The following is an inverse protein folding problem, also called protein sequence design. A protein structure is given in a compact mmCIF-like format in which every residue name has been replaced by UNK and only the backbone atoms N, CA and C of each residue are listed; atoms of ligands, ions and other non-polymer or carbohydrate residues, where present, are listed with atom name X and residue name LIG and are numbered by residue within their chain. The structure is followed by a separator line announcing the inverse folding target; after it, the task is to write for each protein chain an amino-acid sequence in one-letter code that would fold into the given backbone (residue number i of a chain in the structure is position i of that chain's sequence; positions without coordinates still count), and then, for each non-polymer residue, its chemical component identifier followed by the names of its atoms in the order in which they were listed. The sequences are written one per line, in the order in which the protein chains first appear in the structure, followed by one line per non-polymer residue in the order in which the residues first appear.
data_IF_214026173143
#
_entry.id   IF_214026173143
#
_cell.length_a   1.000
_cell.length_b   1.000
_cell.length_c   1.000
_cell.angle_alpha   90.00
_cell.angle_beta   90.00
_cell.angle_gamma   90.00
#
_symmetry.space_group_name_H-M   'P 1'
#
loop_
_entity.id
_entity.type
_entity.pdbx_description
1 polymer ?
#
# COMPACT_ATOMS: atom_id res chain seq x y z
N UNK A 1 -10.66 73.54 -40.45
CA UNK A 1 -11.28 72.29 -40.58
C UNK A 1 -10.90 71.13 -39.49
N UNK A 2 -11.69 70.36 -39.26
CA UNK A 2 -11.62 69.27 -38.16
C UNK A 2 -10.42 68.54 -38.50
N UNK A 3 -9.29 68.01 -38.01
CA UNK A 3 -9.52 66.16 -37.49
C UNK A 3 -8.49 66.13 -36.54
N UNK A 4 -8.98 65.48 -35.41
CA UNK A 4 -9.16 64.16 -34.86
C UNK A 4 -7.82 64.05 -33.90
N UNK A 5 -7.57 63.85 -32.91
CA UNK A 5 -6.88 63.03 -31.82
C UNK A 5 -7.08 61.87 -31.69
N UNK A 6 -6.16 61.07 -32.30
CA UNK A 6 -6.31 59.17 -32.20
C UNK A 6 -5.59 59.41 -30.61
N UNK A 7 -5.92 59.04 -30.14
CA UNK A 7 -5.69 58.12 -28.53
C UNK A 7 -5.55 56.58 -28.66
N UNK A 8 -4.17 56.17 -29.01
CA UNK A 8 -3.96 54.87 -28.92
C UNK A 8 -4.05 54.05 -27.57
N UNK A 9 -4.97 53.46 -27.29
CA UNK A 9 -5.20 52.86 -25.85
C UNK A 9 -4.32 51.52 -26.45
N UNK A 10 -3.07 51.15 -25.32
CA UNK A 10 -2.20 50.20 -25.70
C UNK A 10 -3.37 49.34 -24.52
N UNK A 11 -3.42 47.86 -24.54
CA UNK A 11 -4.49 46.89 -24.48
C UNK A 11 -2.86 46.06 -24.15
N UNK A 12 -2.40 45.99 -22.38
CA UNK A 12 -2.00 44.84 -22.13
C UNK A 12 -2.50 43.22 -21.92
N UNK A 13 -2.81 42.40 -22.86
CA UNK A 13 -2.75 41.35 -22.29
C UNK A 13 -2.11 41.07 -21.67
N UNK A 14 -2.37 40.45 -20.60
CA UNK A 14 -2.01 39.73 -19.51
C UNK A 14 -2.70 38.12 -19.80
N UNK A 15 -1.33 36.88 -20.62
CA UNK A 15 -1.39 35.63 -20.80
C UNK A 15 -1.08 35.43 -19.00
N UNK A 16 -2.34 34.66 -18.55
CA UNK A 16 -1.84 34.04 -17.45
C UNK A 16 -1.51 32.79 -17.90
N UNK A 17 -0.26 32.41 -17.45
CA UNK A 17 0.63 30.78 -17.85
C UNK A 17 -0.05 30.07 -16.95
N UNK A 18 -1.26 29.35 -17.39
CA UNK A 18 -1.65 28.44 -16.64
C UNK A 18 -0.53 26.90 -16.23
N UNK A 19 0.25 26.95 -15.14
CA UNK A 19 1.62 25.74 -14.77
C UNK A 19 0.51 24.25 -14.96
N UNK A 20 0.72 24.00 -15.64
CA UNK A 20 1.00 22.66 -15.64
C UNK A 20 1.36 21.82 -14.77
N UNK A 21 0.43 21.17 -13.81
CA UNK A 21 1.17 20.03 -12.62
C UNK A 21 1.67 19.29 -13.51
N UNK A 22 2.82 18.59 -13.34
CA UNK A 22 3.36 17.45 -14.03
C UNK A 22 2.84 16.57 -12.81
N UNK A 23 1.78 15.46 -13.29
CA UNK A 23 1.48 14.81 -12.59
C UNK A 23 2.76 13.72 -12.03
N UNK A 24 3.07 14.15 -11.01
CA UNK A 24 4.37 12.96 -10.57
C UNK A 24 3.59 11.05 -10.80
N UNK A 25 4.36 10.83 -11.73
CA UNK A 25 4.22 9.69 -11.58
C UNK A 25 4.73 8.60 -10.36
N UNK A 26 3.87 8.02 -9.87
CA UNK A 26 3.69 6.76 -8.47
C UNK A 26 4.43 5.50 -9.07
N UNK A 27 5.15 4.89 -8.39
CA UNK A 27 5.28 3.13 -8.15
C UNK A 27 4.52 3.33 -6.81
N UNK A 28 3.20 1.77 -7.67
CA UNK A 28 2.42 1.45 -6.50
C UNK A 28 3.28 0.73 -5.00
N UNK A 29 4.46 -0.22 -5.37
CA UNK A 29 4.74 -0.31 -4.50
C UNK A 29 6.22 -1.02 -4.64
N UNK A 30 7.16 -1.33 -4.07
CA UNK A 30 8.27 -1.62 -3.90
C UNK A 30 8.77 -2.72 -3.00
N UNK A 31 10.11 -3.48 -3.43
CA UNK A 31 10.58 -4.53 -2.93
C UNK A 31 11.67 -3.87 -2.07
N UNK A 32 11.66 -4.33 -0.46
CA UNK A 32 12.49 -4.00 0.29
C UNK A 32 13.86 -4.60 -0.23
N UNK A 33 15.08 -3.98 0.23
CA UNK A 33 16.57 -4.70 -0.11
C UNK A 33 16.62 -6.15 0.59
N UNK A 34 15.73 -5.67 1.63
CA UNK A 34 15.93 -7.22 2.69
C UNK A 34 14.54 -7.92 2.84
N UNK A 35 14.48 -8.38 3.33
CA UNK A 35 12.83 -9.61 3.30
C UNK A 35 12.02 -9.89 1.88
N UNK A 36 12.80 -10.62 1.44
CA UNK A 36 12.34 -11.11 0.63
C UNK A 36 11.29 -12.10 0.75
N UNK A 37 10.35 -12.59 0.27
CA UNK A 37 8.99 -13.51 0.55
C UNK A 37 10.19 -14.82 1.13
N UNK A 38 9.50 -15.44 1.95
CA UNK A 38 9.97 -16.25 2.57
C UNK A 38 9.33 -17.96 1.77
N UNK A 39 9.87 -18.77 1.42
CA UNK A 39 9.86 -20.12 0.79
C UNK A 39 8.47 -20.75 1.09
N UNK A 40 8.05 -20.46 2.53
CA UNK A 40 7.34 -21.11 2.99
C UNK A 40 5.61 -20.12 2.57
N UNK A 41 6.13 -19.00 1.66
CA UNK A 41 5.36 -18.34 0.89
C UNK A 41 4.98 -18.88 -0.81
N UNK A 42 5.76 -19.87 -0.75
CA UNK A 42 5.54 -20.30 -2.40
C UNK A 42 5.30 -21.96 -2.69
N UNK A 43 3.99 -21.81 -1.90
CA UNK A 43 3.09 -23.03 -1.86
C UNK A 43 1.63 -22.21 -1.78
N UNK A 44 1.20 -23.17 -2.80
CA UNK A 44 -0.53 -22.82 -3.27
C UNK A 44 -0.99 -23.32 -1.86
N UNK A 45 -2.10 -22.88 -1.47
CA UNK A 45 -2.76 -23.35 -0.33
C UNK A 45 -3.79 -24.49 -0.97
N UNK A 46 -3.40 -25.46 0.21
CA UNK A 46 -3.96 -26.61 -0.70
C UNK A 46 -5.85 -26.46 -0.13
N UNK A 47 -6.24 -27.69 -0.90
CA UNK A 47 -8.00 -27.87 -0.07
C UNK A 47 -8.01 -28.34 1.31
N UNK A 48 -6.66 -29.22 1.77
CA UNK A 48 -6.82 -29.24 3.10
C UNK A 48 -6.83 -27.89 3.56
N UNK A 49 -6.11 -27.31 3.59
CA UNK A 49 -6.02 -25.97 4.54
C UNK A 49 -6.73 -25.17 4.29
N UNK A 50 -7.61 -25.15 3.00
CA UNK A 50 -8.53 -24.82 2.81
C UNK A 50 -9.48 -24.55 4.20
N UNK A 51 -9.83 -26.20 4.11
CA UNK A 51 -11.10 -26.83 4.95
C UNK A 51 -10.47 -26.88 6.57
N UNK A 52 -9.55 -26.59 6.44
CA UNK A 52 -8.94 -26.29 8.03
C UNK A 52 -9.28 -24.73 8.29
N UNK A 53 -9.54 -23.98 7.31
CA UNK A 53 -9.95 -22.58 7.88
C UNK A 53 -11.12 -22.39 9.16
N UNK A 54 -11.83 -23.76 9.25
CA UNK A 54 -12.48 -23.36 10.39
C UNK A 54 -12.00 -23.40 11.69
N UNK A 55 -10.64 -23.74 11.75
CA UNK A 55 -10.03 -23.52 12.97
C UNK A 55 -8.91 -22.19 13.76
N UNK A 56 -8.94 -20.98 12.53
CA UNK A 56 -8.06 -20.11 12.31
C UNK A 56 -9.32 -18.95 13.19
N UNK A 57 -10.45 -19.14 13.11
CA UNK A 57 -11.22 -17.77 13.34
C UNK A 57 -10.91 -16.78 12.43
N UNK A 58 -11.57 -15.56 12.98
CA UNK A 58 -10.97 -13.94 12.74
C UNK A 58 -9.99 -13.79 13.73
N UNK A 59 -9.10 -12.36 12.91
CA UNK A 59 -8.08 -12.42 13.73
C UNK A 59 -8.26 -10.74 14.17
N UNK A 60 -8.42 -10.32 15.25
CA UNK A 60 -8.07 -8.94 15.52
C UNK A 60 -6.39 -8.53 15.90
N UNK A 61 -6.32 -7.61 14.93
CA UNK A 61 -4.50 -7.37 15.22
C UNK A 61 -4.54 -5.91 15.50
N UNK A 62 -3.38 -6.05 16.94
CA UNK A 62 -3.18 -4.75 17.51
C UNK A 62 -2.52 -3.91 16.01
N UNK A 63 -2.84 -2.37 16.09
CA UNK A 63 -2.15 -1.59 15.12
C UNK A 63 -1.65 -0.57 15.70
N UNK A 64 -0.59 -0.37 15.29
CA UNK A 64 -0.14 0.79 16.08
C UNK A 64 0.55 2.03 14.57
N UNK A 65 0.15 3.21 14.53
CA UNK A 65 0.05 4.34 13.60
C UNK A 65 1.42 5.26 13.88
N UNK A 66 2.01 5.71 13.17
CA UNK A 66 3.14 6.66 13.34
C UNK A 66 3.29 7.15 12.07
N UNK A 67 2.87 8.62 11.93
CA UNK A 67 2.68 9.60 10.87
C UNK A 67 4.04 10.67 11.32
N UNK A 68 5.11 10.30 10.03
CA UNK A 68 6.32 11.03 10.26
C UNK A 68 6.72 12.07 9.66
N UNK A 69 6.52 13.58 9.84
CA UNK A 69 6.63 14.68 8.77
C UNK A 69 7.99 14.94 8.51
N UNK A 70 7.87 16.21 7.45
CA UNK A 70 8.83 16.94 6.94
C UNK A 70 8.72 18.40 8.35
N UNK A 71 9.45 19.10 8.71
CA UNK A 71 8.98 20.48 9.30
C UNK A 71 7.82 21.23 8.79
N UNK A 72 7.97 21.14 7.14
CA UNK A 72 7.19 21.93 6.16
C UNK A 72 5.85 21.50 6.14
N UNK A 73 5.50 19.97 6.16
CA UNK A 73 4.67 19.70 6.17
C UNK A 73 4.02 18.80 7.76
N UNK A 74 4.11 19.66 8.62
CA UNK A 74 3.93 19.81 9.96
C UNK A 74 1.96 19.71 10.10
N UNK A 75 1.54 18.94 10.54
CA UNK A 75 0.21 19.02 11.13
C UNK A 75 -1.28 18.92 9.66
N UNK A 76 0.24 18.80 8.33
CA UNK A 76 -0.82 18.44 7.15
C UNK A 76 -1.84 17.05 6.93
N UNK A 77 -1.35 16.07 7.93
CA UNK A 77 -2.09 15.23 8.25
C UNK A 77 -2.89 14.88 9.62
N UNK A 78 -3.60 15.74 9.91
CA UNK A 78 -4.38 15.24 11.08
C UNK A 78 -4.88 13.65 11.71
N UNK A 79 -4.97 13.59 12.93
CA UNK A 79 -5.84 12.92 12.81
C UNK A 79 -6.57 11.73 12.85
N UNK A 80 -7.57 12.59 12.30
CA UNK A 80 -8.88 12.44 11.45
C UNK A 80 -8.56 11.18 10.39
N UNK A 81 -7.96 12.52 9.59
CA UNK A 81 -7.16 11.19 8.36
C UNK A 81 -7.13 10.24 8.56
N UNK A 82 -6.16 9.69 9.94
CA UNK A 82 -5.41 8.62 9.97
C UNK A 82 -6.49 7.80 10.28
N UNK A 83 -7.61 7.92 11.17
CA UNK A 83 -8.58 7.29 11.95
C UNK A 83 -9.63 6.47 10.51
N UNK A 84 -9.88 8.28 9.45
CA UNK A 84 -10.53 7.40 8.56
C UNK A 84 -9.53 6.36 7.65
N UNK A 85 -7.86 6.37 7.43
CA UNK A 85 -7.49 5.28 6.83
C UNK A 85 -7.78 3.89 8.02
N UNK A 86 -7.54 4.17 9.32
CA UNK A 86 -8.08 2.92 10.01
C UNK A 86 -9.40 2.18 9.59
N UNK A 87 -10.67 2.90 9.30
CA UNK A 87 -11.64 2.68 8.83
C UNK A 87 -11.50 1.94 7.46
N UNK A 88 -10.89 2.43 6.52
CA UNK A 88 -11.05 1.69 5.12
C UNK A 88 -9.94 0.55 5.55
N UNK A 89 -9.22 0.62 6.32
CA UNK A 89 -8.49 -0.84 6.70
C UNK A 89 -9.47 -1.96 7.26
N UNK A 90 -10.40 -1.75 8.33
CA UNK A 90 -11.12 -2.42 9.06
C UNK A 90 -12.58 -3.06 7.50
N UNK A 91 -12.59 -1.70 6.81
CA UNK A 91 -14.05 -2.06 6.14
C UNK A 91 -13.60 -3.03 4.99
N UNK A 92 -11.89 -3.14 4.42
CA UNK A 92 -11.76 -3.69 3.06
C UNK A 92 -11.18 -5.10 3.98
N UNK A 93 -10.77 -5.26 4.86
CA UNK A 93 -10.39 -6.61 5.73
C UNK A 93 -11.49 -7.07 6.13
N UNK A 94 -12.88 -6.72 6.46
CA UNK A 94 -13.68 -7.19 6.90
C UNK A 94 -14.40 -8.56 6.24
N UNK A 95 -14.31 -8.18 5.29
CA UNK A 95 -14.73 -9.50 4.32
C UNK A 95 -14.00 -11.19 4.40
N UNK A 96 -12.70 -10.72 4.37
CA UNK A 96 -11.59 -11.91 5.15
C UNK A 96 -11.84 -12.17 6.52
N UNK A 97 -12.39 -11.61 7.55
CA UNK A 97 -12.72 -12.03 8.88
C UNK A 97 -11.40 -11.22 9.69
N UNK A 98 -10.48 -9.97 9.24
CA UNK A 98 -9.55 -9.44 9.80
C UNK A 98 -9.85 -8.21 10.22
N UNK A 99 -9.41 -8.03 11.41
CA UNK A 99 -9.94 -6.32 12.07
C UNK A 99 -8.74 -5.96 12.29
N UNK A 100 -8.71 -4.63 12.59
CA UNK A 100 -7.01 -3.36 12.86
C UNK A 100 -7.80 -2.88 14.40
N UNK A 101 -7.04 -3.59 15.45
CA UNK A 101 -7.36 -2.68 16.82
C UNK A 101 -6.67 -1.66 17.12
N UNK A 102 -6.91 -0.36 16.35
CA UNK A 102 -5.43 0.80 16.89
C UNK A 102 -5.12 1.10 18.18
N UNK A 103 -4.17 1.16 18.97
CA UNK A 103 -3.91 0.68 20.19
C UNK A 103 -3.26 2.13 20.17
N UNK A 104 -2.33 2.79 19.38
CA UNK A 104 -2.06 4.15 19.53
C UNK A 104 -1.75 5.35 17.65
N UNK A 105 -1.74 6.35 17.84
CA UNK A 105 -1.60 6.95 16.56
C UNK A 105 -0.64 8.25 17.11
N UNK A 106 0.54 8.15 16.41
CA UNK A 106 1.44 8.92 17.46
C UNK A 106 2.34 9.88 15.86
N UNK A 107 2.38 11.10 16.54
CA UNK A 107 2.96 11.97 15.21
C UNK A 107 4.52 12.47 15.18
N UNK A 108 5.09 12.77 14.70
CA UNK A 108 6.68 13.14 14.47
C UNK A 108 6.82 13.99 13.29
N UNK A 109 7.96 15.19 14.07
CA UNK A 109 8.24 16.01 12.95
C UNK A 109 10.21 15.30 12.92
N UNK A 110 10.15 15.02 11.67
CA UNK A 110 11.55 14.87 11.68
C UNK A 110 12.30 14.66 9.72
N UNK A 111 12.76 15.60 9.20
CA UNK A 111 12.77 15.89 7.90
C UNK A 111 13.52 14.46 7.62
N UNK A 112 14.64 14.33 8.10
CA UNK A 112 15.21 13.03 7.79
C UNK A 112 14.58 11.56 7.65
N UNK A 113 13.63 11.19 8.53
CA UNK A 113 12.93 10.28 8.31
C UNK A 113 11.67 10.30 7.69
N UNK A 114 11.12 11.28 7.20
CA UNK A 114 10.02 11.76 6.57
C UNK A 114 10.18 11.46 4.83
N UNK A 115 11.75 11.35 4.39
CA UNK A 115 11.82 11.18 3.15
C UNK A 115 12.76 10.09 2.87
N UNK A 116 13.20 9.24 3.83
CA UNK A 116 13.55 8.19 3.30
C UNK A 116 12.80 7.10 2.71
N UNK A 117 13.59 6.05 2.30
CA UNK A 117 12.95 4.71 1.41
C UNK A 117 13.72 3.69 2.46
N UNK A 118 14.23 2.38 2.20
CA UNK A 118 14.82 1.60 2.93
C UNK A 118 15.80 1.59 3.12
N UNK A 119 16.85 1.30 4.02
CA UNK A 119 17.99 1.27 4.68
C UNK A 119 18.00 1.73 6.03
N UNK A 120 19.41 2.25 6.15
CA UNK A 120 19.79 2.83 7.55
C UNK A 120 18.80 3.68 8.67
N UNK A 121 18.61 4.61 7.55
CA UNK A 121 17.65 5.63 8.52
C UNK A 121 15.86 5.09 8.21
N UNK A 122 15.64 3.88 8.32
CA UNK A 122 14.44 3.46 7.98
C UNK A 122 14.80 2.59 9.77
N UNK A 123 15.71 1.63 9.58
CA UNK A 123 16.10 0.59 10.92
C UNK A 123 16.21 2.09 11.84
N UNK A 124 17.15 3.20 12.06
CA UNK A 124 16.80 4.16 12.69
C UNK A 124 15.37 4.56 13.19
N UNK A 125 14.19 4.92 12.79
CA UNK A 125 13.15 5.24 13.11
C UNK A 125 11.92 3.85 13.35
N UNK A 126 12.36 2.76 13.12
CA UNK A 126 11.70 1.58 13.07
C UNK A 126 12.12 1.30 14.51
N UNK A 127 13.36 1.49 14.88
CA UNK A 127 14.15 1.26 16.49
C UNK A 127 13.35 1.84 17.42
N UNK A 128 12.92 3.26 17.11
CA UNK A 128 13.44 4.32 18.19
C UNK A 128 11.46 3.92 18.11
N UNK A 129 10.22 4.09 16.96
CA UNK A 129 9.33 3.77 17.07
C UNK A 129 8.49 2.59 17.04
N UNK A 130 8.86 1.39 16.62
CA UNK A 130 8.11 0.06 16.61
C UNK A 130 7.92 0.01 18.35
N UNK A 131 6.01 -0.45 18.04
CA UNK A 131 5.55 -0.99 19.62
C UNK A 131 4.84 -2.01 19.00
N UNK A 132 4.75 -3.04 19.88
CA UNK A 132 4.06 -4.19 19.99
C UNK A 132 5.06 -5.25 20.00
N UNK A 133 4.52 -6.54 19.64
CA UNK A 133 5.36 -7.97 19.50
C UNK A 133 5.56 -8.07 17.99
N UNK A 134 5.63 -9.37 17.11
CA UNK A 134 5.86 -9.34 15.63
C UNK A 134 4.54 -10.22 15.33
N UNK A 135 3.17 -9.76 15.82
CA UNK A 135 2.06 -10.31 15.37
C UNK A 135 1.15 -9.19 15.24
N UNK A 136 1.86 -7.92 16.11
CA UNK A 136 1.08 -6.95 15.93
C UNK A 136 1.55 -5.71 14.43
N UNK A 137 1.08 -5.14 14.09
CA UNK A 137 1.14 -4.31 12.96
C UNK A 137 1.70 -2.69 13.31
N UNK A 138 2.36 -2.58 12.93
CA UNK A 138 3.64 -1.04 12.75
C UNK A 138 3.08 -0.59 11.23
N UNK A 139 2.12 0.75 11.29
CA UNK A 139 1.85 1.49 9.31
C UNK A 139 2.72 2.55 9.82
N UNK A 140 3.55 3.03 9.48
CA UNK A 140 4.73 4.59 9.24
C UNK A 140 3.90 4.74 8.04
N UNK A 141 3.36 6.43 8.20
CA UNK A 141 2.91 7.84 6.67
C UNK A 141 4.34 8.56 6.97
N UNK A 142 4.96 8.60 5.92
CA UNK A 142 6.07 8.96 5.99
C UNK A 142 5.35 10.56 5.08
N UNK A 143 5.27 11.61 5.30
CA UNK A 143 5.21 13.11 4.62
C UNK A 143 5.98 13.20 3.02
N UNK A 144 6.74 12.43 3.02
CA UNK A 144 7.75 12.75 1.45
C UNK A 144 8.55 11.41 1.26
N UNK A 145 7.86 10.30 1.31
CA UNK A 145 8.29 8.93 1.14
C UNK A 145 9.37 9.18 -0.27
N UNK A 146 10.24 8.92 -0.47
CA UNK A 146 11.28 9.02 -0.98
C UNK A 146 11.22 8.05 -2.12
N UNK A 147 11.86 8.19 -3.64
CA UNK A 147 11.65 6.91 -4.70
C UNK A 147 9.97 7.44 -5.81
N UNK A 148 9.61 8.37 -5.50
CA UNK A 148 8.11 8.34 -6.05
C UNK A 148 7.24 6.99 -5.57
N UNK A 149 7.43 6.47 -4.55
CA UNK A 149 6.88 5.15 -4.15
C UNK A 149 5.48 5.70 -3.00
N UNK A 150 4.61 4.69 -3.98
CA UNK A 150 3.92 5.37 -2.70
C UNK A 150 3.50 4.37 -0.99
N UNK A 151 4.25 2.78 -1.14
CA UNK A 151 4.64 2.07 -0.22
C UNK A 151 5.40 0.69 -0.51
N UNK A 152 5.51 0.63 0.75
CA UNK A 152 6.21 -0.98 0.52
C UNK A 152 6.49 -1.45 2.22
N UNK A 153 6.21 -2.93 2.03
CA UNK A 153 5.83 -3.89 3.37
C UNK A 153 7.33 -4.88 3.60
N UNK A 154 7.48 -5.55 4.89
CA UNK A 154 7.84 -6.68 5.01
C UNK A 154 6.72 -7.97 4.92
N UNK A 155 7.35 -9.08 4.15
CA UNK A 155 6.44 -10.29 4.27
C UNK A 155 6.90 -11.27 5.71
N UNK A 156 5.78 -11.53 5.74
CA UNK A 156 5.85 -12.37 7.23
C UNK A 156 6.95 -13.92 7.15
N UNK A 157 8.11 -14.27 8.42
CA UNK A 157 8.91 -15.00 8.15
C UNK A 157 8.51 -15.64 9.45
N UNK A 158 9.06 -17.24 9.43
CA UNK A 158 8.71 -17.42 10.30
C UNK A 158 9.63 -17.76 11.82
N UNK A 159 10.67 -17.55 11.53
CA UNK A 159 11.34 -17.41 12.50
C UNK A 159 12.61 -16.02 11.84
N UNK A 160 12.16 -14.76 12.44
CA UNK A 160 12.51 -13.32 12.22
C UNK A 160 13.52 -12.93 13.17
N UNK A 161 15.24 -13.02 12.48
CA UNK A 161 15.88 -12.58 13.21
C UNK A 161 15.37 -11.04 14.07
N UNK A 162 16.51 -10.59 15.39
CA UNK A 162 16.50 -9.12 15.46
C UNK A 162 16.17 -7.98 14.55
N UNK A 163 16.97 -8.12 13.36
CA UNK A 163 16.80 -6.81 12.19
C UNK A 163 15.33 -7.12 11.26
N UNK A 164 15.37 -8.18 10.77
CA UNK A 164 13.71 -8.52 10.78
C UNK A 164 12.45 -8.10 11.66
N UNK A 165 12.66 -8.11 12.51
CA UNK A 165 11.48 -7.97 13.91
C UNK A 165 11.26 -6.25 13.87
N UNK A 166 12.70 -6.16 13.86
CA UNK A 166 13.19 -4.14 13.96
C UNK A 166 11.99 -3.58 12.70
N UNK A 167 12.60 -4.12 11.44
CA UNK A 167 12.28 -3.20 10.29
C UNK A 167 10.93 -4.17 9.85
N UNK A 168 10.19 -4.77 10.62
CA UNK A 168 8.41 -5.10 10.25
C UNK A 168 7.41 -4.01 10.52
N UNK A 169 6.41 -4.29 9.33
CA UNK A 169 5.49 -3.03 9.69
C UNK A 169 5.04 -2.61 7.87
N UNK A 170 4.92 -1.71 7.67
CA UNK A 170 4.36 -1.51 6.71
C UNK A 170 4.85 0.22 6.72
N UNK A 171 5.12 0.78 5.24
CA UNK A 171 6.23 2.28 5.19
C UNK A 171 4.47 2.33 3.62
N UNK A 172 4.50 3.80 4.31
CA UNK A 172 3.59 4.18 3.57
C UNK A 172 3.49 5.78 2.93
N UNK A 173 3.26 6.25 1.77
CA UNK A 173 3.36 7.92 1.79
C UNK A 173 1.62 8.46 1.62
N UNK A 174 1.91 9.36 3.30
CA UNK A 174 0.97 10.08 4.25
C UNK A 174 0.09 10.85 3.22
N UNK A 175 0.89 11.23 1.99
CA UNK A 175 -0.27 11.58 1.01
C UNK A 175 -1.32 10.75 -0.23
N UNK A 176 -1.26 9.64 0.30
CA UNK A 176 -1.79 8.21 0.03
C UNK A 176 -3.15 7.90 0.93
N UNK A 177 -3.47 8.63 1.90
CA UNK A 177 -4.39 8.65 3.08
C UNK A 177 -5.77 8.94 2.47
N UNK A 178 -7.03 8.32 3.25
CA UNK A 178 -8.38 9.08 2.23
C UNK A 178 -8.62 10.65 2.05
N UNK A 179 -8.34 10.86 1.33
CA UNK A 179 -8.70 13.17 0.86
C UNK A 179 -7.69 13.42 1.01
N UNK A 180 -6.51 13.05 1.20
CA UNK A 180 -4.53 13.89 0.62
C UNK A 180 -4.92 13.91 -0.79
N UNK A 181 -3.55 14.78 -0.60
CA UNK A 181 -3.34 15.22 -1.82
C UNK A 181 -2.89 14.07 -3.37
N UNK A 182 -2.73 12.86 -2.84
CA UNK A 182 -2.33 12.22 -3.87
C UNK A 182 -3.42 11.72 -4.96
N UNK A 183 -3.47 12.39 -6.25
CA UNK A 183 -4.88 11.92 -6.71
C UNK A 183 -4.60 10.28 -7.45
N UNK A 184 -5.88 9.74 -7.32
CA UNK A 184 -5.61 8.58 -7.78
C UNK A 184 -5.23 7.36 -6.55
N UNK A 185 -4.51 8.03 -5.71
CA UNK A 185 -4.37 6.87 -4.64
C UNK A 185 -4.25 7.73 -3.33
N UNK A 186 -5.45 7.97 -3.39
CA UNK A 186 -5.94 8.90 -2.03
C UNK A 186 -6.96 8.78 -1.38
N UNK A 187 -7.09 7.05 -1.13
CA UNK A 187 -8.79 6.62 -0.92
C UNK A 187 -8.12 5.56 0.13
N UNK A 188 -6.55 5.47 0.71
CA UNK A 188 -6.28 4.93 1.75
C UNK A 188 -6.31 3.34 1.53
N UNK A 189 -5.97 2.99 0.01
CA UNK A 189 -5.94 1.44 -0.35
C UNK A 189 -4.47 1.23 -0.72
N UNK A 190 -3.11 2.22 -0.71
CA UNK A 190 -1.73 1.94 -0.57
C UNK A 190 -2.00 0.92 0.73
N UNK A 191 -2.30 1.38 2.25
CA UNK A 191 -2.09 1.26 3.18
C UNK A 191 -2.58 -0.68 2.97
N UNK A 192 -3.86 -0.47 2.36
CA UNK A 192 -4.71 -2.09 2.28
C UNK A 192 -3.34 -3.37 0.99
N UNK A 193 -3.11 -2.24 0.14
CA UNK A 193 -2.23 -3.10 -0.28
C UNK A 193 -1.12 -3.87 0.36
N UNK A 194 -0.17 -2.66 1.00
CA UNK A 194 0.97 -2.89 1.48
C UNK A 194 0.46 -4.07 2.58
N UNK A 195 -0.51 -3.55 3.27
CA UNK A 195 -0.53 -4.52 4.62
C UNK A 195 -1.07 -6.00 4.15
N UNK A 196 -1.61 -6.39 2.64
CA UNK A 196 -1.48 -7.44 2.07
C UNK A 196 -0.46 -8.55 1.56
N UNK A 197 0.81 -7.49 1.49
CA UNK A 197 2.32 -8.17 1.67
C UNK A 197 2.99 -8.50 3.39
N UNK A 198 2.22 -7.39 3.72
CA UNK A 198 2.57 -8.23 5.66
C UNK A 198 1.75 -9.39 6.02
N UNK A 199 0.61 -9.45 5.56
CA UNK A 199 -0.25 -10.94 5.47
C UNK A 199 0.10 -11.52 4.80
N UNK A 200 0.98 -11.82 3.54
CA UNK A 200 1.64 -12.91 2.65
C UNK A 200 1.10 -12.79 1.52
N UNK A 201 0.23 -11.94 0.81
CA UNK A 201 0.39 -11.85 -0.22
C UNK A 201 0.88 -11.58 -1.31
N UNK A 202 1.19 -11.96 -2.50
CA UNK A 202 1.61 -11.68 -3.97
C UNK A 202 0.97 -10.44 -4.30
N UNK A 203 1.65 -9.87 -5.04
CA UNK A 203 0.79 -9.37 -6.26
C UNK A 203 0.52 -9.98 -7.27
N UNK A 204 -0.72 -9.74 -7.93
CA UNK A 204 -1.50 -11.11 -8.77
C UNK A 204 -0.85 -11.12 -10.23
N UNK A 205 0.45 -10.09 -10.51
CA UNK A 205 1.11 -10.41 -11.56
C UNK A 205 2.42 -10.86 -11.26
N UNK A 206 2.69 -11.55 -9.86
CA UNK A 206 3.97 -11.90 -9.17
C UNK A 206 4.47 -13.38 -10.43
N UNK A 207 5.90 -13.23 -10.78
CA UNK A 207 6.97 -14.04 -11.39
C UNK A 207 6.81 -12.89 -12.93
N UNK A 208 5.36 -12.31 -13.70
CA UNK A 208 5.70 -11.61 -14.46
C UNK A 208 5.52 -12.62 -15.96
N UNK A 209 4.70 -13.27 -15.26
CA UNK A 209 4.49 -14.43 -16.97
C UNK A 209 3.10 -15.14 -16.67
N UNK A 210 3.01 -15.37 -17.51
CA UNK A 210 1.51 -16.14 -18.08
C UNK A 210 2.13 -17.45 -17.72
N UNK A 211 2.99 -18.10 -17.19
CA UNK A 211 3.31 -19.17 -16.46
C UNK A 211 3.76 -19.65 -15.50
N UNK A 212 4.28 -21.06 -14.67
CA UNK A 212 4.24 -20.89 -13.55
C UNK A 212 2.82 -20.94 -12.38
N UNK A 213 3.14 -20.52 -10.98
CA UNK A 213 2.33 -20.71 -10.31
C UNK A 213 2.22 -19.35 -9.96
N UNK A 214 2.34 -17.91 -10.44
CA UNK A 214 1.72 -16.51 -10.32
C UNK A 214 2.25 -16.49 -8.76
N UNK A 215 1.20 -16.11 -8.19
CA UNK A 215 1.06 -14.92 -6.83
C UNK A 215 0.68 -16.25 -5.91
N UNK A 216 0.76 -17.27 -6.29
CA UNK A 216 0.35 -18.66 -5.88
C UNK A 216 -1.41 -18.80 -5.31
N UNK A 217 -2.28 -18.26 -5.46
CA UNK A 217 -3.56 -18.16 -5.53
C UNK A 217 -4.24 -18.76 -6.23
N UNK A 218 -5.16 -19.26 -6.06
CA UNK A 218 -5.48 -20.30 -7.14
C UNK A 218 -7.11 -19.38 -7.93
N UNK A 219 -7.59 -18.79 -7.09
CA UNK A 219 -8.67 -18.04 -8.23
C UNK A 219 -8.25 -16.41 -8.52
N UNK A 220 -7.23 -16.04 -8.06
CA UNK A 220 -6.45 -14.97 -9.20
C UNK A 220 -5.69 -15.79 -10.82
N UNK A 221 -6.65 -14.88 -11.45
CA UNK A 221 -6.58 -15.50 -13.49
C UNK A 221 -4.90 -15.41 -13.16
N UNK A 222 -3.97 -16.10 -14.49
CA UNK A 222 -2.76 -15.72 -14.46
C UNK A 222 -2.57 -14.21 -14.97
N UNK A 223 -1.28 -13.49 -14.72
CA UNK A 223 -1.41 -11.66 -15.03
C UNK A 223 0.15 -11.89 -15.03
N UNK A 224 0.46 -11.09 -16.26
CA UNK A 224 1.62 -11.31 -16.57
C UNK A 224 2.24 -9.62 -16.01
N UNK A 225 1.30 -9.14 -16.58
CA UNK A 225 1.70 -7.36 -16.42
C UNK A 225 1.00 -6.62 -14.91
N UNK A 226 1.27 -5.49 -14.51
CA UNK A 226 0.35 -4.70 -13.08
C UNK A 226 -0.43 -3.89 -14.49
N UNK A 227 -1.46 -3.60 -13.81
CA UNK A 227 -2.71 -2.56 -14.59
C UNK A 227 -2.02 -1.32 -14.03
N UNK A 228 -2.30 -0.30 -14.90
CA UNK A 228 -1.84 1.07 -14.28
C UNK A 228 -3.12 1.90 -14.90
N UNK A 229 -3.66 2.91 -14.38
CA UNK A 229 -4.77 3.39 -14.52
C UNK A 229 -6.09 2.76 -14.23
N UNK A 230 -7.15 3.01 -15.02
CA UNK A 230 -8.74 2.39 -14.69
C UNK A 230 -9.44 1.97 -15.80
N UNK A 231 -8.23 0.93 -16.44
CA UNK A 231 -9.07 0.29 -18.07
C UNK A 231 -10.37 -0.68 -17.74
N UNK A 232 -11.09 -0.69 -18.62
CA UNK A 232 -12.13 -1.33 -18.46
C UNK A 232 -12.21 -3.31 -18.54
N UNK A 233 -11.33 -3.23 -19.18
CA UNK A 233 -10.54 -4.99 -19.52
C UNK A 233 -9.21 -4.74 -19.68
N UNK A 234 -8.37 -5.97 -18.97
CA UNK A 234 -7.11 -6.19 -19.37
C UNK A 234 -7.04 -7.56 -19.75
N UNK A 235 -6.20 -8.18 -20.31
CA UNK A 235 -5.92 -9.42 -20.64
C UNK A 235 -4.44 -10.25 -21.42
N UNK A 236 -3.87 -9.75 -20.56
CA UNK A 236 -1.78 -10.06 -20.43
C UNK A 236 -1.98 -11.40 -20.63
N UNK A 237 -2.74 -12.36 -20.33
CA UNK A 237 -2.53 -13.62 -20.72
C UNK A 237 -3.96 -14.72 -21.86
N UNK A 238 -3.82 -14.17 -22.65
CA UNK A 238 -5.49 -14.24 -23.12
C UNK A 238 -5.34 -15.29 -23.68
N UNK A 239 -4.27 -16.36 -23.52
CA UNK A 239 -4.36 -17.88 -23.80
C UNK A 239 -4.40 -18.77 -22.14
N UNK A 240 -4.40 -18.35 -21.26
CA UNK A 240 -5.33 -18.98 -20.09
C UNK A 240 -6.59 -18.36 -19.75
N UNK A 241 -7.50 -19.22 -18.61
CA UNK A 241 -8.59 -19.10 -18.44
C UNK A 241 -8.43 -17.63 -17.34
N UNK A 242 -9.61 -16.36 -17.73
CA UNK A 242 -9.67 -15.39 -16.79
C UNK A 242 -9.29 -14.30 -17.56
N UNK A 243 -9.49 -12.73 -16.61
CA UNK A 243 -9.24 -11.81 -17.44
C UNK A 243 -8.11 -11.08 -16.27
N UNK A 244 -7.03 -10.74 -16.18
CA UNK A 244 -5.98 -9.54 -15.43
C UNK A 244 -6.94 -9.30 -14.31
N UNK A 245 -6.29 -9.25 -12.90
CA UNK A 245 -7.20 -9.05 -12.01
C UNK A 245 -7.58 -7.44 -11.57
N UNK A 246 -7.53 -6.69 -12.67
CA UNK A 246 -7.57 -5.23 -12.37
C UNK A 246 -8.14 -3.99 -11.40
N UNK A 247 -9.07 -5.07 -10.54
CA UNK A 247 -9.72 -4.86 -9.35
C UNK A 247 -9.36 -5.16 -8.15
N UNK A 248 -8.30 -6.13 -8.16
CA UNK A 248 -7.45 -6.76 -7.18
C UNK A 248 -7.11 -5.57 -6.00
N UNK A 249 -6.72 -5.51 -4.73
CA UNK A 249 -6.14 -5.01 -4.42
C UNK A 249 -4.39 -5.13 -4.24
N UNK A 250 -4.06 -5.92 -4.85
CA UNK A 250 -2.81 -7.08 -4.99
C UNK A 250 -2.08 -6.17 -6.65
N UNK A 251 -3.23 -5.31 -6.76
CA UNK A 251 -2.81 -5.16 -8.04
C UNK A 251 -2.59 -3.34 -7.93
N UNK A 252 -1.96 -2.84 -9.47
CA UNK A 252 -1.26 -1.47 -9.17
C UNK A 252 -2.29 -0.30 -10.12
N UNK A 253 -3.75 -0.98 -10.17
CA UNK A 253 -4.87 0.20 -10.67
C UNK A 253 -4.33 1.27 -9.84
N UNK A 254 -5.71 2.68 -10.21
CA UNK A 254 -5.93 3.79 -9.50
C UNK A 254 -6.93 3.42 -8.25
N UNK A 255 -6.81 3.76 -6.99
CA UNK A 255 -7.86 3.27 -6.02
C UNK A 255 -9.19 3.16 -6.44
N UNK A 256 -9.59 3.93 -7.04
CA UNK A 256 -11.24 3.82 -7.54
C UNK A 256 -11.63 2.98 -8.39
N UNK A 257 -10.20 2.24 -9.15
CA UNK A 257 -10.81 0.85 -9.79
C UNK A 257 -10.45 -0.63 -8.56
N UNK A 258 -10.20 -0.37 -7.59
CA UNK A 258 -9.98 -1.57 -6.64
C UNK A 258 -10.96 -1.65 -5.62
N UNK A 259 -11.37 -2.56 -5.61
CA UNK A 259 -12.73 -3.28 -4.75
C UNK A 259 -12.57 -4.59 -3.93
N UNK A 260 -11.07 -5.63 -4.17
CA UNK A 260 -11.55 -6.21 -3.40
C UNK A 260 -10.50 -7.70 -3.12
N UNK A 261 -10.55 -8.04 -2.13
CA UNK A 261 -9.00 -9.75 -1.99
C UNK A 261 -10.08 -10.46 -2.71
N UNK A 262 -9.94 -11.71 -3.07
CA UNK A 262 -10.47 -12.63 -3.24
C UNK A 262 -10.34 -14.00 -2.43
N UNK A 263 -11.87 -14.86 -2.71
CA UNK A 263 -11.34 -15.39 -0.94
C UNK A 263 -10.17 -16.24 -0.68
N UNK A 264 -9.75 -16.85 -1.93
CA UNK A 264 -8.67 -17.83 -1.62
C UNK A 264 -7.11 -16.79 -0.91
N UNK A 265 -7.15 -15.32 -1.52
CA UNK A 265 -5.91 -14.78 -0.83
C UNK A 265 -6.83 -14.07 0.65
N UNK A 266 -7.80 -14.49 0.81
CA UNK A 266 -8.54 -13.69 2.45
C UNK A 266 -7.77 -14.91 2.85
N UNK A 267 -7.70 -16.28 2.73
CA UNK A 267 -7.63 -17.04 3.43
C UNK A 267 -6.20 -17.39 3.92
N UNK A 268 -5.38 -16.99 2.30
CA UNK A 268 -3.76 -16.64 2.60
C UNK A 268 -3.38 -15.98 3.55
N UNK A 269 -4.06 -14.73 3.79
CA UNK A 269 -3.70 -13.93 4.99
C UNK A 269 -4.13 -14.24 6.23
N UNK A 270 -5.49 -15.43 6.16
CA UNK A 270 -5.24 -15.79 8.09
C UNK A 270 -4.24 -17.08 7.96
N UNK A 271 -3.82 -18.22 7.20
CA UNK A 271 -2.71 -18.98 7.05
C UNK A 271 -1.78 -18.28 7.74
N UNK A 272 -0.75 -17.20 6.72
CA UNK A 272 0.08 -16.44 6.95
C UNK A 272 0.26 -16.27 8.08
N UNK A 273 -0.61 -15.24 8.87
CA UNK A 273 -0.85 -14.87 10.20
C UNK A 273 -0.85 -15.81 11.29
N UNK A 274 -1.56 -16.85 11.11
CA UNK A 274 -1.45 -17.87 12.03
C UNK A 274 -0.27 -18.42 12.35
N UNK A 275 0.69 -18.70 11.03
CA UNK A 275 1.72 -19.60 11.39
C UNK A 275 2.77 -18.98 11.30
N UNK A 276 2.78 -17.59 10.38
CA UNK A 276 4.17 -16.76 10.30
C UNK A 276 4.31 -15.88 11.52
N UNK A 277 3.00 -15.16 12.30
CA UNK A 277 3.22 -14.25 13.08
C UNK A 277 2.89 -14.12 14.36
N UNK A 278 1.49 -15.32 14.29
CA UNK A 278 0.70 -15.43 15.73
C UNK A 278 1.94 -15.83 16.81
N UNK A 279 1.95 -15.01 17.98
CA UNK A 279 2.54 -14.94 19.27
C UNK A 279 4.17 -15.42 18.87
N UNK A 280 4.48 -14.66 18.40
CA UNK A 280 6.15 -14.47 17.92
C UNK A 280 6.54 -13.01 18.26
#
# INVERSE_FOLDING_TARGET
MRSTVLLLQAVAAATAVVAQEEQQEYTRCYTPITGNPPPELDTEITQDEVEKRSLFGGFEIDTYVHVITTEAKEGRYPREMVEDQMRVMNEEYNPSGISFNTKSIDFYVNDTWATTVDGPVEIEYKTALRKGTYDDLNLYFLSDLGGGLLGFCYFPERDPSDLQRTIDGCVNLAGSMPGAEVTNYNMGFTAVHETGHWLGLYHVFQGQSCDGFGDYVLDTPAQKNATRGCPTIQDSCPWRFGLDSIHNFMDYSYDECLERFTPLQSLRMLWSYATLRLGR
#
